data_IF_578234366314
#
_entry.id   IF_578234366314
#
_cell.length_a   1.000
_cell.length_b   1.000
_cell.length_c   1.000
_cell.angle_alpha   90.00
_cell.angle_beta   90.00
_cell.angle_gamma   90.00
#
_symmetry.space_group_name_H-M   'P 1'
#
loop_
_entity.id
_entity.type
_entity.pdbx_description
1 polymer ?
#
# COMPACT_ATOMS: atom_id res chain seq x y z
N UNK A 1 59.22 -32.51 -14.48
CA UNK A 1 57.73 -32.11 -13.42
C UNK A 1 58.09 -31.43 -12.96
N UNK A 2 57.38 -29.63 -13.10
CA UNK A 2 56.75 -29.22 -11.66
C UNK A 2 56.09 -28.15 -12.79
N UNK A 3 54.84 -28.24 -13.40
CA UNK A 3 53.75 -26.89 -13.35
C UNK A 3 52.17 -27.17 -12.95
N UNK A 4 51.97 -28.03 -12.24
CA UNK A 4 50.74 -28.24 -12.09
C UNK A 4 50.02 -28.01 -10.60
N UNK A 5 50.39 -27.26 -9.75
CA UNK A 5 49.55 -27.31 -8.54
C UNK A 5 49.06 -25.94 -8.36
N UNK A 6 49.30 -25.05 -9.62
CA UNK A 6 48.74 -23.75 -9.88
C UNK A 6 47.35 -23.22 -10.32
N UNK A 7 47.05 -24.38 -11.13
CA UNK A 7 45.51 -24.19 -11.92
C UNK A 7 44.24 -24.62 -11.21
N UNK A 8 44.55 -25.40 -10.02
CA UNK A 8 43.84 -25.88 -8.95
C UNK A 8 43.16 -24.84 -8.25
N UNK A 9 43.83 -23.86 -7.47
CA UNK A 9 43.51 -22.99 -6.60
C UNK A 9 42.76 -21.71 -7.12
N UNK A 10 42.81 -21.55 -8.28
CA UNK A 10 42.21 -20.40 -9.02
C UNK A 10 40.41 -20.65 -9.23
N UNK A 11 40.65 -21.95 -9.43
CA UNK A 11 38.75 -21.84 -10.12
C UNK A 11 37.74 -21.65 -7.96
N UNK A 12 38.59 -22.34 -7.14
CA UNK A 12 37.64 -21.92 -5.90
C UNK A 12 37.20 -20.53 -5.51
N UNK A 13 37.70 -19.27 -6.55
CA UNK A 13 37.28 -17.97 -5.87
C UNK A 13 36.58 -17.49 -6.77
N UNK A 14 35.53 -17.75 -7.58
CA UNK A 14 34.35 -17.35 -8.29
C UNK A 14 33.24 -17.40 -7.79
N UNK A 15 32.72 -17.94 -7.00
CA UNK A 15 31.68 -17.99 -6.94
C UNK A 15 31.20 -17.83 -5.40
N UNK A 16 30.74 -16.24 -5.56
CA UNK A 16 30.18 -15.49 -4.62
C UNK A 16 28.83 -15.71 -5.06
N UNK A 17 28.44 -16.23 -4.39
CA UNK A 17 27.28 -16.81 -3.73
C UNK A 17 26.76 -15.48 -3.23
N UNK A 18 25.50 -15.00 -3.66
CA UNK A 18 25.07 -13.55 -3.27
C UNK A 18 24.77 -13.93 -1.93
N UNK A 19 25.34 -13.75 -0.75
CA UNK A 19 24.82 -14.07 0.67
C UNK A 19 24.02 -12.95 0.90
N UNK A 20 22.73 -13.22 1.21
CA UNK A 20 21.20 -12.53 1.19
C UNK A 20 22.00 -11.93 2.65
N UNK A 21 22.58 -11.00 3.19
CA UNK A 21 23.06 -10.76 4.43
C UNK A 21 21.95 -10.91 5.42
N UNK A 22 21.88 -11.34 6.82
CA UNK A 22 20.93 -11.36 7.65
C UNK A 22 21.35 -9.90 8.27
N UNK A 23 20.13 -8.85 8.42
CA UNK A 23 20.43 -7.86 8.51
C UNK A 23 20.64 -7.33 9.55
N UNK A 24 20.31 -8.25 11.03
CA UNK A 24 20.26 -7.90 12.33
C UNK A 24 20.27 -9.26 13.29
N UNK A 25 21.10 -9.81 13.81
CA UNK A 25 21.16 -10.80 14.44
C UNK A 25 20.34 -10.84 15.61
N UNK A 26 20.18 -9.59 16.15
CA UNK A 26 19.06 -9.56 17.18
C UNK A 26 18.23 -10.15 16.76
N UNK A 27 17.71 -10.39 15.20
CA UNK A 27 15.77 -10.58 15.00
C UNK A 27 16.38 -12.48 14.73
N UNK A 28 15.53 -13.07 15.29
CA UNK A 28 16.12 -14.57 15.07
C UNK A 28 15.11 -15.22 13.87
N UNK A 29 14.12 -14.42 13.11
CA UNK A 29 13.33 -15.19 12.03
C UNK A 29 13.34 -13.98 10.96
N UNK A 30 13.20 -14.30 9.71
CA UNK A 30 12.56 -13.54 9.24
C UNK A 30 12.04 -14.37 7.60
N UNK A 31 10.93 -13.64 7.23
CA UNK A 31 10.20 -13.77 5.94
C UNK A 31 10.33 -12.80 4.58
N UNK A 32 10.54 -13.92 3.19
CA UNK A 32 10.66 -13.11 2.32
C UNK A 32 9.66 -12.54 1.80
N UNK A 33 9.12 -11.84 1.35
CA UNK A 33 8.31 -11.35 0.47
C UNK A 33 8.09 -10.54 -0.79
N UNK A 34 7.49 -11.00 -1.49
CA UNK A 34 7.39 -10.83 -3.26
C UNK A 34 6.53 -10.21 -3.58
N UNK A 35 7.13 -8.72 -3.96
CA UNK A 35 5.38 -7.95 -4.57
C UNK A 35 5.85 -7.79 -5.96
N UNK A 36 4.68 -8.39 -6.70
CA UNK A 36 4.24 -7.75 -8.13
C UNK A 36 3.62 -6.50 -8.31
N UNK A 37 4.50 -5.62 -8.76
CA UNK A 37 3.99 -4.27 -9.36
C UNK A 37 3.78 -4.10 -11.00
N UNK A 38 3.41 -2.64 -11.13
CA UNK A 38 3.80 -2.25 -12.66
C UNK A 38 5.03 -3.00 -13.35
N UNK A 39 4.56 -2.81 -15.02
CA UNK A 39 5.72 -2.78 -15.67
C UNK A 39 6.79 -1.71 -15.70
N UNK A 40 6.46 -0.47 -15.19
CA UNK A 40 7.12 0.46 -14.94
C UNK A 40 7.36 0.64 -13.98
N UNK A 41 8.55 0.88 -13.12
CA UNK A 41 8.95 1.72 -12.00
C UNK A 41 8.01 2.38 -11.35
N UNK A 42 7.44 2.88 -10.37
CA UNK A 42 7.04 3.64 -9.40
C UNK A 42 7.73 3.99 -8.13
N UNK A 43 7.58 5.45 -7.73
CA UNK A 43 8.51 5.74 -6.45
C UNK A 43 7.75 5.69 -5.58
N UNK A 44 7.96 6.07 -3.98
CA UNK A 44 7.46 5.98 -2.73
C UNK A 44 5.80 5.41 -2.81
N UNK A 45 5.73 4.44 -3.02
CA UNK A 45 4.27 3.65 -2.88
C UNK A 45 3.77 2.97 -1.93
N UNK A 46 2.91 3.43 -1.18
CA UNK A 46 2.74 2.61 0.24
C UNK A 46 1.86 1.60 -0.28
N UNK A 47 2.15 0.23 0.03
CA UNK A 47 1.92 -1.43 -0.47
C UNK A 47 1.23 -2.27 0.58
N UNK A 48 0.21 -2.21 0.53
CA UNK A 48 -0.38 -3.44 1.48
C UNK A 48 0.07 -5.05 1.59
N UNK A 49 0.51 -5.10 2.72
CA UNK A 49 0.58 -6.33 3.16
C UNK A 49 -0.20 -7.25 3.67
N UNK A 50 -0.82 -8.44 3.39
CA UNK A 50 -1.63 -9.27 4.45
C UNK A 50 -0.83 -10.62 4.81
N UNK A 51 -0.85 -10.50 6.28
CA UNK A 51 -0.32 -11.90 6.60
C UNK A 51 -1.56 -12.83 7.55
N UNK A 52 -1.72 -14.02 7.54
CA UNK A 52 -2.38 -14.73 8.09
C UNK A 52 -1.69 -16.08 8.31
N UNK A 53 -2.32 -17.18 8.85
CA UNK A 53 -1.67 -18.11 9.08
C UNK A 53 -1.38 -19.10 8.33
N UNK A 54 -1.66 -19.02 6.96
CA UNK A 54 -1.02 -19.88 5.79
C UNK A 54 -0.12 -19.35 5.10
N UNK A 55 0.79 -18.03 5.71
CA UNK A 55 1.52 -17.18 5.21
C UNK A 55 2.68 -16.98 6.70
N UNK A 56 1.88 -16.73 7.48
CA UNK A 56 2.79 -15.92 8.55
C UNK A 56 2.40 -16.94 9.89
N UNK A 57 3.68 -17.19 10.70
CA UNK A 57 3.27 -18.01 12.17
C UNK A 57 3.51 -16.42 13.40
N UNK A 58 2.07 -16.55 14.29
CA UNK A 58 1.93 -15.15 14.91
C UNK A 58 2.62 -15.34 16.01
N UNK A 59 2.58 -16.94 16.16
CA UNK A 59 3.19 -16.95 17.58
C UNK A 59 5.10 -17.26 17.60
N UNK A 60 5.50 -16.94 17.03
CA UNK A 60 7.04 -16.51 16.77
C UNK A 60 7.16 -14.89 16.37
N UNK A 61 6.49 -14.05 16.51
CA UNK A 61 6.90 -12.45 17.33
C UNK A 61 6.08 -12.20 17.99
N UNK A 62 6.13 -10.90 18.61
CA UNK A 62 5.61 -10.25 19.96
C UNK A 62 4.13 -9.94 19.61
N UNK A 63 3.23 -10.34 20.86
CA UNK A 63 1.64 -10.21 20.50
C UNK A 63 1.54 -9.09 20.35
N UNK A 64 2.01 -8.10 20.27
CA UNK A 64 2.03 -6.61 19.88
C UNK A 64 2.34 -5.98 18.57
N UNK A 65 3.38 -6.91 18.07
CA UNK A 65 4.10 -6.71 16.90
C UNK A 65 5.37 -5.64 16.68
N UNK A 66 5.73 -5.40 18.13
CA UNK A 66 6.60 -4.64 18.63
C UNK A 66 7.97 -5.05 17.73
N UNK A 67 8.01 -6.35 17.52
CA UNK A 67 9.68 -6.62 16.84
C UNK A 67 9.50 -7.12 15.48
N UNK A 68 8.51 -6.57 14.72
CA UNK A 68 8.25 -6.28 13.50
C UNK A 68 9.11 -5.30 12.73
N UNK A 69 9.83 -5.55 11.77
CA UNK A 69 10.33 -4.92 11.03
C UNK A 69 10.50 -4.83 9.36
N UNK A 70 10.44 -4.10 8.55
CA UNK A 70 10.43 -4.14 7.49
C UNK A 70 11.62 -3.44 6.49
N UNK A 71 12.46 -4.36 5.52
CA UNK A 71 13.36 -4.19 5.30
C UNK A 71 14.05 -4.52 3.89
N UNK A 72 14.76 -3.63 2.98
CA UNK A 72 14.18 -3.78 1.25
C UNK A 72 14.92 -5.14 0.91
N UNK A 73 15.11 -5.40 -0.23
CA UNK A 73 15.76 -6.72 -1.10
C UNK A 73 17.09 -6.74 -0.59
N UNK A 74 18.00 -5.29 -0.51
CA UNK A 74 19.30 -5.40 -0.15
C UNK A 74 20.36 -5.87 1.15
N UNK A 75 18.71 -6.16 2.09
CA UNK A 75 18.99 -6.26 3.68
C UNK A 75 19.51 -5.21 4.16
N UNK A 76 19.80 -3.82 3.32
CA UNK A 76 20.33 -3.03 4.67
C UNK A 76 19.12 -1.97 4.70
N UNK A 77 17.95 -1.36 3.74
CA UNK A 77 17.35 -0.36 4.22
C UNK A 77 15.94 -0.75 4.99
N UNK A 78 15.77 -0.67 6.45
CA UNK A 78 15.08 -0.10 7.09
C UNK A 78 13.64 0.61 6.06
N UNK A 79 12.27 0.09 5.91
CA UNK A 79 10.81 0.68 5.48
C UNK A 79 10.11 1.27 6.03
N UNK A 80 9.95 2.25 6.18
CA UNK A 80 8.86 3.04 6.83
C UNK A 80 7.58 1.65 6.93
N UNK A 81 6.73 1.92 8.12
CA UNK A 81 5.23 0.55 8.33
C UNK A 81 4.71 1.70 9.12
N UNK A 82 3.38 0.93 8.84
CA UNK A 82 2.22 0.84 9.91
C UNK A 82 1.24 -0.46 9.67
N UNK A 83 0.85 -0.43 11.33
CA UNK A 83 -0.26 -1.93 11.60
C UNK A 83 -1.47 -0.70 10.68
N UNK A 84 -2.08 -1.30 9.83
CA UNK A 84 -3.51 -1.15 9.65
C UNK A 84 -4.26 -2.37 10.99
N UNK A 85 -3.93 -3.41 10.91
CA UNK A 85 -4.42 -4.14 11.81
C UNK A 85 -3.55 -5.31 12.52
N UNK A 86 -3.56 -5.39 13.98
CA UNK A 86 -2.61 -6.60 14.69
C UNK A 86 -3.76 -7.10 15.39
N UNK A 87 -3.83 -8.32 14.88
CA UNK A 87 -5.06 -9.13 15.51
C UNK A 87 -4.23 -11.30 15.76
N UNK A 88 -3.72 -11.28 16.32
CA UNK A 88 -2.93 -12.49 16.90
C UNK A 88 -4.08 -13.17 17.06
N UNK A 89 -5.55 -12.85 17.60
CA UNK A 89 -6.47 -13.80 18.27
C UNK A 89 -7.10 -14.78 16.92
N UNK A 90 -7.33 -13.76 16.37
CA UNK A 90 -7.70 -14.55 14.49
C UNK A 90 -6.38 -14.72 13.57
N UNK A 91 -5.15 -14.55 13.78
CA UNK A 91 -4.29 -14.62 13.02
C UNK A 91 -4.10 -14.14 11.74
N UNK A 92 -4.24 -12.98 11.64
CA UNK A 92 -4.72 -11.54 10.95
C UNK A 92 -3.83 -10.31 11.05
N UNK A 93 -2.80 -10.00 10.33
CA UNK A 93 -2.50 -8.86 9.89
C UNK A 93 -2.85 -8.03 8.58
N UNK A 94 -2.09 -6.53 8.56
CA UNK A 94 -2.81 -5.82 7.37
C UNK A 94 -1.29 -4.41 8.00
N UNK A 95 -0.58 -4.80 7.27
CA UNK A 95 0.72 -3.76 7.03
C UNK A 95 1.28 -3.05 6.34
N UNK A 96 1.06 -1.67 6.07
CA UNK A 96 1.36 -0.77 5.12
C UNK A 96 2.59 -0.29 5.33
N UNK A 97 3.60 -0.65 4.22
CA UNK A 97 4.86 0.03 3.82
C UNK A 97 4.88 0.71 3.20
N UNK A 98 5.92 1.76 3.14
CA UNK A 98 6.58 2.85 2.48
C UNK A 98 7.23 2.20 1.48
N UNK A 99 7.12 1.84 0.02
CA UNK A 99 8.27 1.00 -0.53
C UNK A 99 8.95 1.85 -1.70
N UNK A 100 10.18 2.32 -1.41
CA UNK A 100 10.84 3.64 -2.29
C UNK A 100 11.26 3.36 -3.74
N UNK A 101 10.95 1.84 -4.45
CA UNK A 101 10.65 1.60 -5.56
C UNK A 101 9.74 0.30 -5.50
N UNK A 102 8.99 0.17 -6.68
CA UNK A 102 8.46 -0.66 -6.95
C UNK A 102 8.39 -0.99 -8.24
N UNK A 103 9.16 -2.15 -8.64
CA UNK A 103 9.06 -2.53 -10.30
C UNK A 103 8.29 -4.09 -10.25
N UNK A 104 8.17 -4.28 -11.15
CA UNK A 104 7.59 -5.80 -11.72
C UNK A 104 7.65 -6.95 -10.43
N UNK A 105 8.45 -6.87 -10.21
CA UNK A 105 9.27 -7.88 -8.85
C UNK A 105 9.84 -7.32 -7.58
N UNK A 106 9.37 -6.87 -7.12
CA UNK A 106 10.32 -6.03 -5.33
C UNK A 106 10.25 -6.91 -4.52
N UNK A 107 11.28 -7.52 -3.50
CA UNK A 107 11.79 -8.16 -3.01
C UNK A 107 11.75 -7.32 -1.69
N UNK A 108 11.00 -7.66 -0.35
CA UNK A 108 11.94 -7.15 0.77
C UNK A 108 11.08 -8.07 1.88
N UNK A 109 11.93 -8.27 3.19
CA UNK A 109 12.42 -8.99 3.91
C UNK A 109 11.51 -8.67 5.14
N UNK A 110 10.90 -9.51 5.78
CA UNK A 110 9.53 -9.25 7.21
C UNK A 110 10.92 -9.75 8.37
N UNK A 111 11.13 -9.36 9.21
CA UNK A 111 11.90 -9.60 10.35
C UNK A 111 11.19 -9.44 11.78
N UNK A 112 11.59 -10.70 12.34
CA UNK A 112 10.51 -10.55 13.73
C UNK A 112 11.41 -11.63 14.32
N UNK A 113 11.01 -11.68 15.99
CA UNK A 113 11.67 -13.01 17.47
C UNK A 113 12.47 -12.12 17.74
N UNK A 114 12.68 -10.87 18.05
CA UNK A 114 13.14 -10.03 19.01
C UNK A 114 12.40 -9.48 20.27
N UNK A 115 12.53 -10.31 21.12
CA UNK A 115 11.93 -10.30 22.52
C UNK A 115 12.09 -8.56 23.34
N UNK A 116 13.25 -7.50 22.72
CA UNK A 116 13.53 -6.20 23.23
C UNK A 116 13.54 -5.42 22.53
N UNK A 117 12.56 -5.58 21.39
CA UNK A 117 12.29 -4.95 20.33
C UNK A 117 11.23 -3.73 20.35
N UNK A 118 11.14 -2.65 20.40
CA UNK A 118 10.49 -1.82 20.49
C UNK A 118 9.70 -1.42 19.15
N UNK A 119 7.99 -1.56 19.10
CA UNK A 119 7.62 -1.09 17.72
C UNK A 119 8.27 0.04 17.22
N UNK A 120 8.22 -0.02 15.67
CA UNK A 120 9.09 0.65 14.88
C UNK A 120 7.93 1.41 13.64
N UNK A 121 6.38 0.77 14.08
CA UNK A 121 5.10 1.61 13.33
C UNK A 121 5.56 2.65 13.31
N UNK A 122 4.87 3.92 11.90
CA UNK A 122 5.45 4.99 11.66
C UNK A 122 4.59 5.60 10.94
N UNK A 123 2.84 5.39 11.26
CA UNK A 123 1.65 5.58 10.57
C UNK A 123 1.98 6.76 9.69
N UNK A 124 2.52 8.09 10.54
CA UNK A 124 2.72 9.21 9.30
C UNK A 124 3.99 9.13 8.53
N UNK A 125 5.06 8.35 8.80
CA UNK A 125 5.68 8.41 7.90
C UNK A 125 5.66 7.39 6.55
N UNK A 126 4.85 6.45 6.81
CA UNK A 126 4.20 5.73 5.55
C UNK A 126 3.78 6.08 4.28
N UNK A 127 3.49 7.49 4.43
CA UNK A 127 2.57 8.17 3.23
C UNK A 127 3.70 8.92 2.98
N UNK A 128 3.26 9.77 1.61
CA UNK A 128 4.07 11.27 1.54
C UNK A 128 3.40 12.11 2.40
N UNK A 129 4.15 12.81 2.39
CA UNK A 129 3.83 14.24 2.99
C UNK A 129 2.64 14.78 2.66
N UNK A 130 2.68 15.05 1.39
CA UNK A 130 1.51 16.19 0.58
C UNK A 130 0.22 15.36 -0.11
N UNK A 131 -0.07 14.34 1.12
CA UNK A 131 -0.90 13.35 0.82
C UNK A 131 -2.24 13.67 1.81
N UNK A 132 -3.41 12.88 1.57
CA UNK A 132 -4.46 12.75 2.12
C UNK A 132 -4.93 11.55 2.48
N UNK A 133 -5.15 10.58 3.55
CA UNK A 133 -5.36 8.67 3.65
C UNK A 133 -6.26 8.87 4.31
N UNK A 134 -7.45 8.29 3.67
CA UNK A 134 -8.67 7.72 4.71
C UNK A 134 -8.70 6.34 4.53
N UNK A 135 -8.51 5.45 5.77
CA UNK A 135 -8.88 4.13 5.80
C UNK A 135 -10.29 3.65 6.29
N UNK A 136 -10.74 4.73 6.65
CA UNK A 136 -12.00 4.53 7.37
C UNK A 136 -12.20 3.61 8.15
N UNK A 137 -11.13 3.14 9.12
CA UNK A 137 -11.22 2.19 10.33
C UNK A 137 -12.10 2.83 11.25
N UNK A 138 -12.15 4.16 11.68
CA UNK A 138 -13.32 4.69 12.61
C UNK A 138 -14.46 4.14 13.09
N UNK A 139 -14.64 3.43 14.20
CA UNK A 139 -16.20 3.47 14.49
C UNK A 139 -16.91 3.70 14.14
N UNK A 140 -16.63 5.24 14.64
CA UNK A 140 -17.80 6.62 14.72
C UNK A 140 -17.20 7.77 14.20
N UNK A 141 -18.10 8.58 14.32
CA UNK A 141 -17.46 10.02 13.72
C UNK A 141 -16.97 9.97 12.32
N UNK A 142 -15.61 11.52 11.75
CA UNK A 142 -15.43 11.58 10.86
C UNK A 142 -14.51 10.96 10.38
N UNK A 143 -13.98 10.66 9.06
CA UNK A 143 -12.73 9.49 8.68
C UNK A 143 -11.75 10.79 9.02
N UNK A 144 -10.76 10.10 9.41
CA UNK A 144 -9.47 10.97 9.76
C UNK A 144 -8.41 10.32 8.80
N UNK A 145 -7.47 11.90 8.36
CA UNK A 145 -6.52 11.75 7.55
C UNK A 145 -5.23 11.36 8.38
N UNK A 146 -5.45 9.64 8.06
CA UNK A 146 -3.76 9.10 8.43
C UNK A 146 -2.43 9.55 7.72
N UNK A 147 -2.51 10.63 6.83
CA UNK A 147 -1.12 11.14 6.61
C UNK A 147 -0.77 12.11 8.02
N UNK A 148 0.53 13.15 7.35
CA UNK A 148 0.89 14.01 7.95
C UNK A 148 0.24 15.57 8.49
N UNK A 149 -1.03 15.57 7.41
CA UNK A 149 -1.77 17.04 7.47
C UNK A 149 -2.48 17.52 7.99
N UNK A 150 -3.34 16.17 8.50
CA UNK A 150 -4.69 16.67 9.48
C UNK A 150 -5.93 17.10 8.62
N UNK A 151 -6.03 16.23 7.37
CA UNK A 151 -7.14 16.96 6.88
C UNK A 151 -8.32 15.87 7.16
N UNK A 152 -8.69 16.19 7.84
CA UNK A 152 -10.12 15.34 8.22
C UNK A 152 -11.01 15.47 7.48
N UNK A 153 -11.67 14.35 6.97
CA UNK A 153 -12.83 14.63 6.03
C UNK A 153 -14.49 15.04 6.89
N UNK A 154 -15.79 15.14 5.80
CA UNK A 154 -16.72 15.26 6.28
C UNK A 154 -17.52 14.30 5.90
N UNK A 155 -18.10 13.07 6.37
CA UNK A 155 -18.65 12.04 6.00
C UNK A 155 -20.83 12.16 6.37
N UNK A 156 -21.45 11.92 5.25
CA UNK A 156 -22.79 11.65 5.94
C UNK A 156 -22.86 10.18 5.22
N UNK A 157 -21.72 9.21 4.88
CA UNK A 157 -21.65 7.83 5.10
C UNK A 157 -22.15 6.86 6.07
N UNK A 158 -22.40 5.14 5.71
CA UNK A 158 -22.29 4.63 6.48
C UNK A 158 -20.75 3.91 6.63
N UNK A 159 -20.42 3.95 8.00
CA UNK A 159 -19.26 2.70 8.25
C UNK A 159 -19.50 1.13 7.93
N UNK A 160 -18.69 0.68 7.08
CA UNK A 160 -18.58 -0.68 6.69
C UNK A 160 -17.66 -1.74 7.45
N UNK A 161 -17.67 -1.73 8.80
CA UNK A 161 -16.35 -2.19 9.62
C UNK A 161 -15.16 -3.36 8.55
N UNK A 162 -15.99 -4.09 7.94
CA UNK A 162 -15.76 -5.35 7.29
C UNK A 162 -15.67 -5.04 5.66
N UNK A 163 -14.53 -3.89 5.37
CA UNK A 163 -14.39 -3.87 4.30
C UNK A 163 -12.61 -4.29 3.54
N UNK A 164 -11.93 -3.47 2.38
CA UNK A 164 -10.88 -3.82 1.71
C UNK A 164 -9.90 -3.79 2.58
N UNK A 165 -9.14 -3.49 3.41
CA UNK A 165 -8.87 -2.99 4.30
C UNK A 165 -9.07 -2.38 6.15
N UNK A 166 -9.91 -3.36 6.55
CA UNK A 166 -10.05 -2.79 7.79
C UNK A 166 -11.14 -1.60 8.34
N UNK A 167 -11.58 -1.30 7.35
CA UNK A 167 -12.44 -0.11 6.94
C UNK A 167 -13.08 0.14 5.44
N UNK A 168 -14.36 0.84 5.56
CA UNK A 168 -15.20 1.08 4.84
C UNK A 168 -16.10 2.56 4.95
N UNK A 169 -16.65 3.09 3.82
CA UNK A 169 -17.78 4.27 3.30
C UNK A 169 -18.53 3.31 2.58
N UNK A 170 -19.50 3.64 3.09
CA UNK A 170 -20.67 3.06 2.42
C UNK A 170 -21.74 3.56 1.63
N UNK A 171 -22.20 4.23 0.20
CA UNK A 171 -23.23 4.93 0.07
C UNK A 171 -24.68 4.52 -0.64
N UNK A 172 -25.52 4.54 -0.71
CA UNK A 172 -26.66 4.44 -1.39
C UNK A 172 -27.15 5.43 -2.04
N UNK A 173 -26.12 6.12 -2.88
CA UNK A 173 -26.66 7.74 -3.96
C UNK A 173 -27.28 9.19 -2.70
N UNK A 174 -27.80 8.89 -1.87
CA UNK A 174 -27.87 10.28 -1.02
C UNK A 174 -26.61 10.69 -0.23
N UNK A 175 -25.76 9.86 0.03
CA UNK A 175 -24.71 10.24 0.80
C UNK A 175 -23.44 10.75 0.16
N UNK A 176 -22.39 11.19 1.26
CA UNK A 176 -20.68 11.98 0.25
C UNK A 176 -19.91 12.21 1.75
N UNK A 177 -18.90 12.01 0.49
CA UNK A 177 -17.77 12.27 1.40
C UNK A 177 -17.21 13.51 0.97
N UNK A 178 -16.53 14.25 2.12
CA UNK A 178 -16.12 16.09 1.64
C UNK A 178 -14.66 15.40 1.94
N UNK A 179 -13.96 16.02 1.40
CA UNK A 179 -12.55 16.10 1.40
C UNK A 179 -12.20 17.69 1.31
N UNK A 180 -11.41 17.54 2.43
CA UNK A 180 -10.36 19.12 2.86
C UNK A 180 -9.50 18.93 1.27
N UNK A 181 -9.58 20.55 0.82
CA UNK A 181 -8.58 20.80 -0.46
C UNK A 181 -6.90 20.56 0.07
N UNK A 182 -6.25 19.62 -0.58
CA UNK A 182 -4.91 18.96 -0.50
C UNK A 182 -4.78 20.59 -1.46
N UNK A 183 -3.20 21.15 -0.89
CA UNK A 183 -2.34 21.75 -1.59
C UNK A 183 -1.51 21.04 -2.74
N UNK A 184 -2.26 21.38 -4.04
CA UNK A 184 -1.47 20.58 -5.01
C UNK A 184 -0.90 21.74 -5.73
N UNK A 185 0.43 21.65 -6.40
CA UNK A 185 0.93 22.85 -7.27
C UNK A 185 0.43 22.89 -8.14
N UNK A 186 -1.05 22.42 -8.78
CA UNK A 186 -1.23 22.20 -9.75
C UNK A 186 -1.36 20.75 -10.94
N UNK A 187 -0.68 20.00 -9.85
CA UNK A 187 -0.99 18.62 -10.27
C UNK A 187 -1.25 17.82 -8.98
N UNK A 188 -2.00 16.41 -9.23
CA UNK A 188 -2.50 15.85 -8.26
C UNK A 188 -2.89 14.31 -8.69
N UNK A 189 -2.49 13.13 -7.93
CA UNK A 189 -3.50 12.10 -8.27
C UNK A 189 -4.39 11.58 -7.28
N UNK A 190 -5.41 10.44 -7.41
CA UNK A 190 -6.05 9.97 -6.60
C UNK A 190 -6.36 8.88 -6.76
N UNK A 191 -6.47 8.47 -5.89
CA UNK A 191 -6.78 6.36 -5.82
C UNK A 191 -7.40 6.17 -5.01
N UNK A 192 -8.50 4.65 -5.28
CA UNK A 192 -9.53 4.48 -4.07
C UNK A 192 -9.97 2.93 -4.67
N UNK A 193 -10.11 2.42 -3.63
CA UNK A 193 -10.97 0.73 -4.25
C UNK A 193 -12.42 1.07 -3.82
N UNK A 194 -13.13 0.43 -4.58
CA UNK A 194 -14.35 0.97 -4.87
C UNK A 194 -14.83 -0.60 -5.11
N UNK A 195 -16.76 -0.91 -4.67
CA UNK A 195 -17.27 -1.90 -4.49
C UNK A 195 -18.40 -1.78 -5.12
N UNK A 196 -18.73 -1.42 -6.65
CA UNK A 196 -20.02 -0.96 -7.08
C UNK A 196 -21.26 -1.63 -6.86
N UNK A 197 -22.29 -1.19 -6.04
CA UNK A 197 -23.78 -2.28 -5.99
C UNK A 197 -24.32 -1.38 -7.36
N UNK A 198 -24.00 -0.17 -7.86
CA UNK A 198 -24.59 0.42 -9.02
C UNK A 198 -23.62 0.81 -9.86
N UNK A 199 -23.86 0.14 -11.33
CA UNK A 199 -22.68 0.30 -12.75
C UNK A 199 -22.71 1.93 -13.05
N UNK A 200 -23.74 3.09 -12.41
CA UNK A 200 -23.45 4.23 -12.74
C UNK A 200 -23.73 5.20 -11.13
N UNK A 201 -22.90 6.32 -11.41
CA UNK A 201 -23.05 7.10 -10.15
C UNK A 201 -21.59 8.23 -10.43
N UNK A 202 -21.59 9.22 -9.46
CA UNK A 202 -20.24 9.76 -9.28
C UNK A 202 -19.16 9.08 -8.26
N UNK A 203 -17.93 9.06 -9.05
CA UNK A 203 -17.08 8.84 -7.99
C UNK A 203 -16.12 9.61 -7.47
N UNK A 204 -15.40 11.08 -7.80
CA UNK A 204 -15.10 12.00 -7.48
C UNK A 204 -15.82 13.30 -7.95
N UNK A 205 -15.64 14.58 -8.00
CA UNK A 205 -16.27 16.02 -8.37
C UNK A 205 -14.90 16.76 -7.49
N UNK A 206 -13.94 17.57 -8.23
CA UNK A 206 -13.62 18.73 -7.68
C UNK A 206 -13.46 20.06 -8.69
N UNK A 207 -14.13 20.97 -9.14
CA UNK A 207 -13.82 22.12 -9.64
C UNK A 207 -14.85 21.68 -11.21
N UNK A 208 -13.76 21.67 -12.32
CA UNK A 208 -14.15 21.38 -13.35
C UNK A 208 -13.70 19.85 -13.44
N UNK A 209 -13.31 18.95 -12.70
CA UNK A 209 -13.09 17.73 -12.93
C UNK A 209 -14.49 17.34 -12.38
N UNK A 210 -14.74 15.79 -12.80
CA UNK A 210 -15.73 14.73 -12.43
C UNK A 210 -15.15 13.59 -12.96
N UNK A 211 -15.24 12.63 -12.30
CA UNK A 211 -14.57 11.23 -12.52
C UNK A 211 -16.13 10.64 -12.04
N UNK A 212 -16.79 9.73 -12.67
CA UNK A 212 -18.38 8.73 -12.62
C UNK A 212 -17.89 7.39 -13.43
N UNK A 213 -19.16 7.04 -12.95
CA UNK A 213 -19.25 5.44 -13.57
C UNK A 213 -20.58 5.28 -14.68
N UNK A 214 -20.30 5.23 -15.59
CA UNK A 214 -21.54 4.64 -16.42
C UNK A 214 -21.57 3.80 -17.20
N UNK A 215 -22.32 2.61 -17.09
CA UNK A 215 -22.61 1.29 -17.49
C UNK A 215 -21.40 0.34 -16.81
N UNK A 216 -20.84 0.59 -16.42
CA UNK A 216 -19.81 0.14 -15.64
C UNK A 216 -18.42 0.72 -16.27
N UNK A 217 -18.20 1.75 -17.24
CA UNK A 217 -16.97 2.07 -17.53
C UNK A 217 -16.93 3.59 -17.00
N UNK A 218 -15.62 4.22 -16.58
CA UNK A 218 -15.39 5.34 -15.83
C UNK A 218 -15.25 6.07 -16.65
N UNK A 219 -16.25 7.42 -16.76
CA UNK A 219 -15.54 8.82 -17.14
C UNK A 219 -15.08 9.65 -16.42
N UNK A 220 -13.66 10.22 -17.20
CA UNK A 220 -13.07 11.17 -16.63
C UNK A 220 -13.03 12.16 -17.40
N UNK A 221 -13.77 13.07 -16.92
CA UNK A 221 -14.09 14.62 -17.63
C UNK A 221 -13.00 15.90 -16.45
N UNK A 222 -12.40 16.70 -17.68
CA UNK A 222 -11.70 17.96 -16.83
C UNK A 222 -11.85 19.75 -17.63
N UNK A 223 -12.51 20.07 -17.62
CA UNK A 223 -13.15 20.91 -18.32
C UNK A 223 -13.23 20.55 -19.79
N UNK A 224 -12.95 20.81 -20.69
CA UNK A 224 -13.08 20.03 -22.55
C UNK A 224 -12.07 18.88 -22.46
N UNK A 225 -11.96 18.39 -21.92
CA UNK A 225 -10.94 17.01 -21.89
C UNK A 225 -12.04 15.63 -21.30
N UNK A 226 -11.65 14.35 -22.37
CA UNK A 226 -12.32 13.34 -21.19
C UNK A 226 -11.71 11.83 -22.03
N UNK A 227 -11.78 11.26 -20.71
CA UNK A 227 -10.94 9.91 -21.14
C UNK A 227 -11.80 8.98 -20.54
N UNK A 228 -12.51 7.86 -21.25
CA UNK A 228 -13.15 6.56 -20.89
C UNK A 228 -12.24 5.53 -20.75
N UNK A 229 -12.41 5.17 -19.26
CA UNK A 229 -11.98 3.30 -19.45
C UNK A 229 -12.29 2.48 -20.52
N UNK A 230 -11.49 1.61 -20.26
CA UNK A 230 -11.11 0.33 -21.20
C UNK A 230 -11.89 -1.02 -20.99
N UNK A 231 -11.59 -1.12 -19.85
CA UNK A 231 -12.18 -2.33 -17.81
C UNK A 231 -13.62 -1.37 -17.87
N UNK A 232 -14.32 -2.42 -18.13
CA UNK A 232 -15.34 -1.95 -17.19
C UNK A 232 -15.92 -2.77 -15.63
N UNK A 233 -16.68 -2.20 -14.82
CA UNK A 233 -16.48 -2.67 -13.44
C UNK A 233 -17.60 -3.58 -13.43
N UNK A 234 -17.81 -4.51 -12.71
CA UNK A 234 -18.61 -5.51 -12.09
C UNK A 234 -19.17 -5.57 -10.79
N UNK A 235 -20.26 -5.38 -10.73
CA UNK A 235 -21.35 -5.34 -9.10
C UNK A 235 -20.48 -6.21 -8.56
N UNK A 236 -20.48 -5.72 -7.31
CA UNK A 236 -20.28 -6.31 -6.12
C UNK A 236 -18.92 -6.69 -6.09
N UNK A 237 -17.68 -6.45 -6.65
CA UNK A 237 -16.45 -6.82 -6.58
C UNK A 237 -15.79 -5.74 -6.46
N UNK A 238 -13.92 -5.71 -5.71
CA UNK A 238 -13.49 -4.48 -5.47
C UNK A 238 -12.76 -4.40 -6.64
N UNK A 239 -12.77 -3.20 -7.27
CA UNK A 239 -11.37 -2.02 -7.81
C UNK A 239 -11.09 -1.46 -7.36
N UNK A 240 -9.95 -1.10 -8.26
CA UNK A 240 -9.25 -0.18 -7.69
C UNK A 240 -9.44 0.67 -9.03
N UNK A 241 -9.74 2.43 -8.97
CA UNK A 241 -10.01 3.35 -9.27
C UNK A 241 -8.42 4.41 -9.24
N UNK A 242 -7.44 4.78 -10.01
CA UNK A 242 -6.85 5.85 -10.13
C UNK A 242 -6.46 6.69 -11.51
N UNK A 243 -6.65 7.82 -11.14
CA UNK A 243 -6.13 9.18 -12.02
C UNK A 243 -5.18 10.10 -11.79
N UNK A 244 -4.46 10.87 -12.90
CA UNK A 244 -3.90 11.70 -12.50
C UNK A 244 -4.45 12.95 -13.09
N UNK A 245 -4.36 13.93 -12.33
CA UNK A 245 -4.09 15.57 -13.06
C UNK A 245 -3.35 16.01 -13.05
N UNK A 246 -2.47 16.35 -14.42
CA UNK A 246 -1.74 17.22 -14.42
C UNK A 246 -1.72 18.14 -16.05
N UNK A 247 -1.10 18.39 -16.84
CA UNK A 247 -0.71 18.94 -17.83
C UNK A 247 -1.95 17.89 -19.13
N UNK A 248 -2.22 16.96 -18.54
CA UNK A 248 -3.20 16.19 -19.13
C UNK A 248 -3.98 14.82 -18.25
N UNK A 249 -5.30 14.98 -18.66
CA UNK A 249 -6.33 14.11 -17.64
C UNK A 249 -5.61 12.16 -18.24
N UNK A 250 -5.64 11.57 -17.33
CA UNK A 250 -4.94 10.49 -17.35
C UNK A 250 -5.64 9.30 -16.16
N UNK A 251 -6.53 8.11 -16.89
CA UNK A 251 -6.99 7.42 -15.98
C UNK A 251 -6.16 6.07 -15.95
N UNK A 252 -6.10 5.33 -14.88
CA UNK A 252 -5.71 3.69 -14.46
C UNK A 252 -6.64 3.23 -13.34
#
# INVERSE_FOLDING_TARGET
MRFLPFLLAFVLSTWSFSSYAWWNEDWTSRKKITLTGPSSEVTDVPVLIRLHTGNFDFFSASDNGGDVRLVAGDDKAELKFHFEKWDVANELALIWVKVPRLSAQTEIFLYYGNENATSAADPKGTYDASSAIYHFAESQGNPQDSGSNNLHAQSSAQHVAASFSNGGAGFDGAQSLILPPVQAAGSYSFSVWIKPASLSGIIYQAGSVNISLDGGLIRAQSGGASVVSEQSFAVGRWHHVGFTISDALRCI
#
